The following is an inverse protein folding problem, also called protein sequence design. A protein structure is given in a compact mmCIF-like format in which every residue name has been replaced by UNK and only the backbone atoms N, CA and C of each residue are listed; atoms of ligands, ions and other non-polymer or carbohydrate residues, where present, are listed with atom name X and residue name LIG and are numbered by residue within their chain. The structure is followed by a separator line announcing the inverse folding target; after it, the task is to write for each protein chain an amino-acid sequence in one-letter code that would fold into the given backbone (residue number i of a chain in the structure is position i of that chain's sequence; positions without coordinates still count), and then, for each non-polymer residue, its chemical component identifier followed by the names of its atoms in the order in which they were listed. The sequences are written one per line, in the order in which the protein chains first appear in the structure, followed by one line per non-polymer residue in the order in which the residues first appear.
data_IF_025908239436
#
_entry.id   IF_025908239436
#
_cell.length_a   1.000
_cell.length_b   1.000
_cell.length_c   1.000
_cell.angle_alpha   90.00
_cell.angle_beta   90.00
_cell.angle_gamma   90.00
#
_symmetry.space_group_name_H-M   'P 1'
#
loop_
_entity.id
_entity.type
_entity.pdbx_description
1 polymer ?
#
# COMPACT_ATOMS: atom_id res chain seq x y z
N UNK A 1 12.52 13.81 6.61
CA UNK A 1 13.77 13.58 6.18
C UNK A 1 13.99 13.82 4.59
N UNK A 2 13.16 12.49 4.31
CA UNK A 2 13.58 11.91 3.14
C UNK A 2 12.17 11.36 2.50
N UNK A 3 11.11 11.34 3.37
CA UNK A 3 9.58 10.79 3.21
C UNK A 3 8.88 11.81 2.30
N UNK A 4 8.62 13.29 2.58
CA UNK A 4 8.00 14.27 1.84
C UNK A 4 8.41 14.65 0.44
N UNK A 5 9.73 14.32 -0.19
CA UNK A 5 10.26 14.55 -0.94
C UNK A 5 9.92 13.35 -2.05
N UNK A 6 9.57 11.83 -1.31
CA UNK A 6 9.11 10.93 -2.10
C UNK A 6 7.55 10.93 -2.38
N UNK A 7 6.56 11.11 -1.04
CA UNK A 7 5.35 11.12 -1.18
C UNK A 7 4.95 12.69 -2.02
N UNK A 8 5.50 13.74 -2.44
CA UNK A 8 5.29 14.31 -3.50
C UNK A 8 5.87 13.83 -4.53
N UNK A 9 6.75 14.02 -4.96
CA UNK A 9 7.20 13.05 -6.44
C UNK A 9 6.27 11.87 -6.69
N UNK A 10 5.70 11.27 -5.94
CA UNK A 10 4.59 9.87 -5.73
C UNK A 10 3.32 10.65 -6.09
N UNK A 11 2.82 11.63 -4.94
CA UNK A 11 1.62 12.75 -5.59
C UNK A 11 1.39 12.98 -6.75
N UNK A 12 2.76 14.15 -7.20
CA UNK A 12 2.80 14.64 -8.88
C UNK A 12 2.54 13.61 -9.70
N UNK A 13 3.03 12.41 -9.80
CA UNK A 13 2.66 11.33 -11.03
C UNK A 13 1.30 10.86 -10.63
N UNK A 14 0.71 10.62 -9.57
CA UNK A 14 -0.36 10.16 -9.51
C UNK A 14 -1.55 11.13 -9.88
N UNK A 15 -1.46 12.42 -9.81
CA UNK A 15 -2.32 13.69 -10.19
C UNK A 15 -2.05 14.03 -11.87
N UNK A 16 -0.82 13.62 -11.96
CA UNK A 16 -0.41 13.83 -13.77
C UNK A 16 -0.16 15.11 -14.08
N UNK A 17 0.74 15.29 -12.98
CA UNK A 17 1.09 16.89 -13.00
C UNK A 17 2.50 17.02 -14.13
N UNK A 18 2.41 18.27 -14.68
CA UNK A 18 3.54 18.41 -15.46
C UNK A 18 5.00 18.13 -14.15
N UNK A 19 5.82 17.48 -14.40
CA UNK A 19 7.59 17.52 -14.04
C UNK A 19 8.63 17.59 -15.21
N UNK A 20 9.34 18.46 -14.40
CA UNK A 20 10.53 18.72 -15.13
C UNK A 20 11.83 18.46 -14.58
N UNK A 21 12.81 18.11 -15.27
CA UNK A 21 14.16 17.95 -14.22
C UNK A 21 15.14 19.14 -14.80
N UNK A 22 15.46 19.90 -14.07
CA UNK A 22 16.98 20.78 -13.97
C UNK A 22 18.13 19.91 -14.23
N UNK A 23 18.75 19.91 -14.67
CA UNK A 23 20.54 19.24 -14.19
C UNK A 23 21.05 20.32 -13.31
N UNK A 24 22.05 19.96 -12.52
CA UNK A 24 22.61 20.39 -11.29
C UNK A 24 24.04 19.42 -11.40
N UNK A 25 25.01 20.73 -10.57
CA UNK A 25 26.06 20.13 -11.13
C UNK A 25 26.54 19.26 -9.47
N UNK A 26 27.00 17.75 -9.23
CA UNK A 26 27.11 17.78 -8.33
C UNK A 26 28.21 18.12 -7.51
N UNK A 27 28.24 18.13 -5.97
CA UNK A 27 29.79 18.32 -5.54
C UNK A 27 30.03 17.47 -4.43
N UNK A 28 31.55 17.54 -4.41
CA UNK A 28 31.70 16.27 -3.42
C UNK A 28 32.01 17.18 -1.72
N UNK A 29 31.77 16.03 -0.89
CA UNK A 29 31.21 16.52 0.07
C UNK A 29 32.61 16.89 1.07
N UNK A 30 32.61 18.19 1.46
CA UNK A 30 33.96 18.40 2.45
C UNK A 30 34.79 17.64 3.10
N UNK A 31 35.90 17.25 3.20
CA UNK A 31 36.65 16.16 3.79
C UNK A 31 36.19 16.65 5.34
N UNK A 32 35.85 15.34 5.92
CA UNK A 32 35.75 15.16 7.27
C UNK A 32 34.59 15.07 7.86
N UNK A 33 33.32 15.57 7.02
CA UNK A 33 32.12 15.53 7.02
C UNK A 33 31.35 13.87 7.33
N UNK A 34 31.55 13.79 8.63
CA UNK A 34 30.08 12.71 8.86
C UNK A 34 28.98 12.15 8.41
N UNK A 35 28.62 11.32 7.99
CA UNK A 35 27.07 10.95 7.50
C UNK A 35 26.10 10.93 8.69
N UNK A 36 25.59 11.87 7.97
CA UNK A 36 23.75 12.60 8.95
C UNK A 36 22.93 11.44 8.89
N UNK A 37 23.27 10.06 7.79
CA UNK A 37 22.28 9.01 7.68
C UNK A 37 22.44 8.13 8.65
N UNK A 38 21.91 7.56 9.17
CA UNK A 38 21.78 6.17 9.95
C UNK A 38 21.07 4.94 9.02
N UNK A 39 22.02 4.21 8.36
CA UNK A 39 21.22 3.26 7.58
C UNK A 39 20.60 2.13 7.79
N UNK A 40 20.44 2.19 8.92
CA UNK A 40 19.22 0.80 9.91
C UNK A 40 17.85 1.74 10.05
N UNK A 41 17.90 2.53 11.09
CA UNK A 41 16.79 3.60 11.24
C UNK A 41 15.99 4.28 9.99
N UNK A 42 17.18 5.08 8.94
CA UNK A 42 16.76 5.78 7.69
C UNK A 42 16.17 4.80 7.08
N UNK A 43 16.03 2.92 6.79
CA UNK A 43 16.34 2.19 6.04
C UNK A 43 14.60 1.89 6.59
N UNK A 44 14.64 1.79 7.62
CA UNK A 44 12.84 1.46 8.49
C UNK A 44 11.92 2.45 8.14
N UNK A 45 12.24 3.63 7.82
CA UNK A 45 11.45 4.75 7.68
C UNK A 45 10.92 4.89 6.05
N UNK A 46 11.90 4.14 5.40
CA UNK A 46 11.78 4.18 3.94
C UNK A 46 10.57 2.61 3.78
N UNK A 47 11.26 2.03 4.28
CA UNK A 47 10.21 0.76 4.20
C UNK A 47 8.64 0.85 4.67
N UNK A 48 8.35 1.39 5.80
CA UNK A 48 7.11 1.97 6.53
C UNK A 48 6.39 3.17 5.13
N UNK A 49 7.20 4.13 4.46
CA UNK A 49 7.04 4.63 3.33
C UNK A 49 5.70 4.20 2.55
N UNK A 50 7.43 3.04 1.68
CA UNK A 50 6.73 2.50 0.87
C UNK A 50 5.24 1.57 1.23
N UNK A 51 5.24 0.86 2.65
CA UNK A 51 4.02 0.00 2.79
C UNK A 51 2.71 1.17 3.07
N UNK A 52 3.21 2.38 3.27
CA UNK A 52 2.02 3.47 3.73
C UNK A 52 1.64 3.64 1.83
N UNK A 53 2.58 4.13 1.24
CA UNK A 53 2.24 4.40 -0.13
C UNK A 53 1.58 3.11 -1.03
N UNK A 54 1.75 1.65 -1.36
CA UNK A 54 1.33 0.52 -1.58
C UNK A 54 -0.09 0.76 -1.11
N UNK A 55 -0.32 0.95 0.12
CA UNK A 55 -1.59 1.17 0.48
C UNK A 55 -2.52 1.78 -0.13
N UNK A 56 -2.32 3.36 -0.10
CA UNK A 56 -2.82 4.54 -0.54
C UNK A 56 -3.13 4.45 -2.09
N UNK A 57 -1.85 4.55 -2.74
CA UNK A 57 -2.09 4.14 -4.28
C UNK A 57 -2.58 3.26 -4.91
N UNK A 58 -2.23 1.90 -3.84
CA UNK A 58 -2.78 0.32 -4.77
C UNK A 58 -3.06 -0.79 -3.71
N UNK A 59 -4.41 -0.21 -2.79
CA UNK A 59 -4.62 -1.06 -1.98
C UNK A 59 -4.96 -2.71 -2.27
N UNK A 60 -5.59 -2.84 -3.13
CA UNK A 60 -5.93 -4.34 -3.62
C UNK A 60 -5.02 -4.91 -4.17
N UNK A 61 -3.77 -5.32 -4.59
CA UNK A 61 -2.80 -5.99 -4.44
C UNK A 61 -1.83 -5.99 -3.05
N UNK A 62 -1.96 -4.81 -2.32
CA UNK A 62 -1.10 -4.84 -0.84
C UNK A 62 -2.09 -5.62 0.03
N UNK A 63 -3.43 -6.02 -0.04
CA UNK A 63 -4.21 -6.73 0.62
C UNK A 63 -3.93 -7.95 -0.13
N UNK A 64 -4.42 -8.25 -0.85
CA UNK A 64 -4.24 -9.58 -1.57
C UNK A 64 -3.07 -10.31 -1.06
N UNK A 65 -1.80 -9.69 -1.47
CA UNK A 65 -0.73 -10.65 -0.89
C UNK A 65 -0.77 -10.54 0.64
N UNK A 66 -1.41 -9.85 1.38
CA UNK A 66 -1.26 -10.36 2.82
C UNK A 66 -2.67 -11.35 2.87
N UNK A 67 -3.85 -11.57 2.60
CA UNK A 67 -4.70 -12.77 2.53
C UNK A 67 -3.98 -13.80 1.93
N UNK A 68 -3.19 -13.55 0.51
CA UNK A 68 -3.41 -15.11 -0.38
C UNK A 68 -1.44 -15.64 0.78
N UNK A 69 -1.09 -15.21 1.74
CA UNK A 69 0.12 -15.30 3.25
C UNK A 69 -0.66 -16.51 4.02
N UNK A 70 -1.41 -15.45 4.44
CA UNK A 70 -2.47 -16.28 5.47
C UNK A 70 -3.46 -17.30 5.39
N UNK A 71 -4.22 -17.21 3.67
CA UNK A 71 -4.76 -18.36 3.26
C UNK A 71 -3.50 -19.20 2.65
N UNK A 72 -2.70 -19.42 2.55
CA UNK A 72 -1.67 -20.78 2.14
C UNK A 72 -1.22 -21.35 3.90
N UNK A 73 -1.07 -20.28 4.84
CA UNK A 73 -0.30 -20.48 5.93
C UNK A 73 -1.58 -21.42 6.42
N UNK A 74 -2.74 -21.07 6.66
CA UNK A 74 -3.87 -21.65 6.90
C UNK A 74 -4.58 -23.23 5.97
N UNK A 75 -4.44 -23.27 5.16
CA UNK A 75 -4.22 -24.11 4.35
C UNK A 75 -3.05 -25.56 4.53
N UNK A 76 -1.99 -24.88 4.52
CA UNK A 76 -0.75 -25.60 4.92
C UNK A 76 -0.94 -26.31 6.65
N UNK A 77 -1.68 -25.41 7.66
CA UNK A 77 -2.15 -26.16 9.21
C UNK A 77 -3.28 -26.73 8.79
N UNK A 78 -4.22 -26.27 8.16
CA UNK A 78 -5.75 -26.88 7.85
C UNK A 78 -6.11 -28.48 7.06
N UNK A 79 -5.13 -28.86 6.34
CA UNK A 79 -4.64 -30.06 5.27
C UNK A 79 -4.69 -31.28 6.10
N UNK A 80 -3.74 -30.98 6.86
CA UNK A 80 -3.51 -32.42 7.25
C UNK A 80 -4.03 -32.47 8.63
N UNK A 81 -4.98 -31.46 9.25
CA UNK A 81 -6.22 -31.73 10.16
C UNK A 81 -7.19 -32.36 9.50
N UNK A 82 -7.26 -32.36 8.09
CA UNK A 82 -8.97 -32.29 7.83
C UNK A 82 -8.71 -34.02 7.32
N UNK A 83 -7.17 -34.09 6.78
CA UNK A 83 -6.69 -35.72 6.39
C UNK A 83 -6.62 -36.47 7.20
N UNK A 84 -6.61 -36.00 8.79
CA UNK A 84 -6.80 -37.00 10.18
C UNK A 84 -8.16 -37.25 10.72
N UNK A 85 -8.88 -36.28 10.43
CA UNK A 85 -10.13 -35.95 10.56
C UNK A 85 -10.95 -37.29 9.79
N UNK A 86 -10.32 -36.94 8.20
CA UNK A 86 -11.14 -37.96 6.96
C UNK A 86 -11.04 -39.54 7.65
N UNK A 87 -9.57 -39.62 8.42
CA UNK A 87 -8.60 -41.12 8.80
C UNK A 87 -9.64 -41.45 10.08
N UNK A 88 -9.49 -41.12 10.99
CA UNK A 88 -10.00 -41.41 12.65
C UNK A 88 -11.40 -40.90 12.93
N UNK A 89 -12.17 -40.21 12.24
CA UNK A 89 -13.07 -39.35 12.75
C UNK A 89 -12.92 -38.22 14.00
N UNK A 90 -11.79 -38.35 14.52
CA UNK A 90 -11.70 -37.52 15.72
C UNK A 90 -10.57 -36.14 15.22
N UNK A 91 -10.62 -35.45 15.77
CA UNK A 91 -9.92 -34.42 15.92
C UNK A 91 -8.93 -34.19 16.85
N UNK A 92 -7.14 -34.56 17.10
CA UNK A 92 -6.70 -35.09 18.08
C UNK A 92 -5.79 -33.66 18.06
N UNK A 93 -5.81 -32.42 16.70
CA UNK A 93 -5.23 -31.42 17.01
C UNK A 93 -6.21 -30.38 16.69
N UNK A 94 -6.73 -30.19 17.62
CA UNK A 94 -8.05 -28.87 18.04
C UNK A 94 -7.54 -27.64 18.16
N UNK A 95 -6.19 -27.57 18.52
CA UNK A 95 -5.57 -25.76 18.50
C UNK A 95 -5.10 -25.46 17.00
N UNK A 96 -4.55 -26.69 16.56
CA UNK A 96 -4.48 -26.67 15.16
C UNK A 96 -5.35 -26.13 13.96
N UNK A 97 -6.59 -27.17 14.73
CA UNK A 97 -8.15 -26.36 13.97
C UNK A 97 -8.27 -25.18 13.60
N UNK A 98 -8.67 -24.97 14.80
CA UNK A 98 -8.86 -23.54 15.13
C UNK A 98 -8.10 -22.45 14.60
N UNK A 99 -6.52 -22.35 14.92
CA UNK A 99 -5.58 -21.78 13.91
C UNK A 99 -5.70 -21.39 12.40
N UNK A 100 -6.42 -23.15 11.99
CA UNK A 100 -6.36 -22.44 10.58
C UNK A 100 -7.44 -22.05 10.25
N UNK A 101 -8.56 -21.93 10.66
CA UNK A 101 -9.80 -21.74 10.60
C UNK A 101 -9.40 -20.09 10.66
N UNK A 102 -8.96 -19.52 11.61
CA UNK A 102 -9.41 -18.04 12.13
C UNK A 102 -8.00 -17.56 10.61
N UNK A 103 -6.99 -17.79 10.50
CA UNK A 103 -6.22 -17.94 9.41
C UNK A 103 -6.60 -17.77 7.96
N UNK A 104 -7.71 -18.91 7.36
CA UNK A 104 -8.42 -18.68 6.62
C UNK A 104 -9.71 -17.40 6.91
N UNK A 105 -10.21 -16.92 7.97
CA UNK A 105 -11.00 -16.05 8.37
C UNK A 105 -10.44 -15.22 7.96
N UNK A 106 -8.91 -14.82 8.66
CA UNK A 106 -8.31 -13.77 8.01
C UNK A 106 -7.85 -13.02 6.56
N UNK A 107 -7.58 -14.08 5.52
CA UNK A 107 -7.28 -14.00 4.52
C UNK A 107 -8.30 -13.62 3.71
N UNK A 108 -10.01 -13.76 3.96
CA UNK A 108 -11.12 -13.21 3.98
C UNK A 108 -11.36 -11.89 4.03
N UNK A 109 -10.88 -11.36 5.52
CA UNK A 109 -11.26 -10.23 5.92
C UNK A 109 -9.95 -9.18 5.47
N UNK A 110 -9.14 -9.75 5.23
CA UNK A 110 -7.48 -8.90 4.68
C UNK A 110 -8.67 -8.78 2.79
N UNK A 111 -8.51 -9.90 2.03
CA UNK A 111 -9.37 -9.52 0.62
C UNK A 111 -10.34 -8.93 0.95
N UNK A 112 -11.53 -8.72 1.76
CA UNK A 112 -12.80 -8.02 1.87
C UNK A 112 -12.53 -6.18 1.63
N UNK A 113 -10.92 -6.26 2.52
CA UNK A 113 -10.61 -4.81 3.42
C UNK A 113 -10.00 -3.84 2.01
N UNK A 114 -9.00 -5.21 1.36
CA UNK A 114 -8.25 -4.62 -0.12
C UNK A 114 -9.43 -4.27 -1.03
N UNK A 115 -10.49 -4.78 -1.47
CA UNK A 115 -11.79 -4.38 -2.36
C UNK A 115 -12.21 -3.05 -1.68
N UNK A 116 -12.66 -3.04 -0.62
CA UNK A 116 -13.29 -1.52 0.11
C UNK A 116 -12.22 -0.34 -0.20
N UNK A 117 -11.29 -0.60 0.11
CA UNK A 117 -10.50 0.41 0.11
C UNK A 117 -9.75 0.79 -1.14
N UNK A 118 -9.75 -0.29 -2.08
CA UNK A 118 -9.57 0.18 -3.83
C UNK A 118 -11.26 1.11 -4.12
N UNK A 119 -12.21 0.61 -3.52
CA UNK A 119 -13.50 1.29 -4.56
C UNK A 119 -13.16 2.81 -3.85
N UNK A 120 -12.67 2.37 -2.33
CA UNK A 120 -12.42 4.42 -1.56
C UNK A 120 -11.62 5.04 -2.92
N UNK A 121 -10.15 4.26 -3.06
CA UNK A 121 -8.72 5.23 -3.32
C UNK A 121 -9.58 5.74 -4.83
N UNK A 122 -10.67 4.92 -5.82
CA UNK A 122 -11.05 4.92 -7.07
C UNK A 122 -12.15 5.97 -6.91
N UNK A 123 -12.92 6.37 -5.65
CA UNK A 123 -13.83 6.95 -5.75
C UNK A 123 -12.92 8.58 -5.41
N UNK A 124 -11.99 8.96 -4.59
CA UNK A 124 -11.35 9.54 -3.89
C UNK A 124 -10.22 10.82 -5.22
N UNK A 125 -9.95 9.42 -5.88
CA UNK A 125 -9.49 9.76 -7.65
C UNK A 125 -10.41 10.43 -8.54
N UNK A 126 -11.60 10.27 -8.92
CA UNK A 126 -12.76 10.63 -9.63
C UNK A 126 -13.18 11.97 -8.85
N UNK A 127 -13.10 12.07 -7.85
CA UNK A 127 -13.81 13.24 -6.70
C UNK A 127 -13.11 14.53 -7.60
N UNK A 128 -11.34 13.84 -7.31
CA UNK A 128 -10.39 14.71 -7.46
C UNK A 128 -10.05 15.55 -8.87
N UNK A 129 -10.87 14.64 -9.93
CA UNK A 129 -10.73 15.04 -11.28
C UNK A 129 -11.89 16.28 -11.55
N UNK A 130 -12.99 15.67 -10.88
CA UNK A 130 -14.46 16.65 -11.18
C UNK A 130 -14.03 17.53 -10.76
N UNK A 131 -13.06 17.93 -9.16
CA UNK A 131 -12.81 19.58 -8.45
C UNK A 131 -11.77 19.83 -9.58
N UNK A 132 -10.76 19.58 -9.86
CA UNK A 132 -10.48 20.03 -10.92
C UNK A 132 -11.08 20.80 -12.34
N UNK A 133 -11.50 19.80 -13.10
CA UNK A 133 -12.19 20.36 -14.04
C UNK A 133 -13.18 21.73 -13.57
N UNK A 134 -13.81 21.67 -12.61
CA UNK A 134 -14.65 22.73 -12.32
C UNK A 134 -13.72 24.24 -11.71
N UNK A 135 -12.49 23.71 -11.55
CA UNK A 135 -11.71 25.15 -10.81
C UNK A 135 -11.40 25.56 -12.59
N UNK A 136 -11.10 24.80 -13.54
CA UNK A 136 -10.75 25.48 -14.73
C UNK A 136 -12.04 26.05 -15.30
N UNK A 137 -13.30 25.52 -15.61
CA UNK A 137 -14.17 26.10 -15.84
C UNK A 137 -14.57 27.43 -15.67
N UNK A 138 -14.51 27.60 -14.06
CA UNK A 138 -14.66 29.03 -13.30
C UNK A 138 -13.41 29.81 -13.73
N UNK A 139 -11.92 29.68 -14.01
CA UNK A 139 -11.50 30.38 -14.29
C UNK A 139 -11.56 30.43 -15.91
N UNK A 140 -11.76 29.87 -16.59
CA UNK A 140 -11.98 30.30 -17.36
C UNK A 140 -13.53 31.47 -17.82
N UNK A 141 -14.56 31.19 -17.37
CA UNK A 141 -15.77 32.15 -17.25
C UNK A 141 -15.15 33.56 -16.60
N UNK A 142 -14.26 33.54 -15.63
CA UNK A 142 -13.67 34.63 -15.09
C UNK A 142 -13.08 35.41 -16.11
N UNK A 143 -12.16 35.07 -17.05
CA UNK A 143 -11.48 35.25 -17.96
C UNK A 143 -12.33 36.00 -19.56
N UNK A 144 -13.20 35.33 -19.52
CA UNK A 144 -14.08 35.97 -20.70
C UNK A 144 -15.25 37.21 -20.19
N UNK A 145 -15.58 37.41 -18.65
CA UNK A 145 -16.00 38.28 -18.31
C UNK A 145 -15.16 39.48 -17.54
N UNK A 146 -13.77 39.69 -18.05
CA UNK A 146 -12.78 40.76 -18.37
C UNK A 146 -12.24 40.82 -19.67
#
# INVERSE_FOLDING_TARGET
GFEIETELSIHAVDKRWRIAQVPIIYRDRPEGSVSKLNTFSDGAKVLGMIMSLAKDYRPLPFFNILALISLVIGLCLGIPVIAEFNATGLVPRLPTAMLAAVLCGLAVLFCVSGLILDTVVKGNRRQWELDVMRLYENRDARRQNK
#
